data_IF_832494722025
#
_entry.id   IF_832494722025
#
_cell.length_a   1.000
_cell.length_b   1.000
_cell.length_c   1.000
_cell.angle_alpha   90.00
_cell.angle_beta   90.00
_cell.angle_gamma   90.00
#
_symmetry.space_group_name_H-M   'P 1'
#
loop_
_entity.id
_entity.type
_entity.pdbx_description
1 polymer ?
#
# COMPACT_ATOMS: atom_id res chain seq x y z
N UNK A 1 -37.97 15.93 -70.22
CA UNK A 1 -38.77 15.09 -71.46
C UNK A 1 -37.84 13.89 -71.36
N UNK A 2 -37.87 12.55 -70.95
CA UNK A 2 -37.29 11.75 -71.90
C UNK A 2 -35.91 10.90 -71.65
N UNK A 3 -35.70 10.24 -70.46
CA UNK A 3 -35.89 8.73 -70.67
C UNK A 3 -35.08 7.92 -71.90
N UNK A 4 -34.53 7.23 -71.63
CA UNK A 4 -33.92 5.76 -72.43
C UNK A 4 -32.48 5.75 -71.60
N UNK A 5 -32.07 4.25 -71.93
CA UNK A 5 -31.67 3.23 -72.41
C UNK A 5 -32.08 2.07 -71.84
N UNK A 6 -32.66 0.95 -71.60
CA UNK A 6 -32.65 -0.34 -72.37
C UNK A 6 -32.14 -1.68 -71.38
N UNK A 7 -33.06 -2.47 -70.63
CA UNK A 7 -32.09 -3.90 -70.25
C UNK A 7 -31.88 -4.97 -71.33
N UNK A 8 -30.74 -5.89 -71.09
CA UNK A 8 -30.55 -6.44 -71.26
C UNK A 8 -30.53 -7.89 -70.33
N UNK A 9 -31.09 -8.89 -70.46
CA UNK A 9 -30.85 -10.46 -70.33
C UNK A 9 -29.95 -10.93 -69.40
N UNK A 10 -30.32 -11.76 -68.50
CA UNK A 10 -29.53 -13.10 -68.12
C UNK A 10 -30.09 -13.38 -67.19
N UNK A 11 -30.98 -14.51 -67.38
CA UNK A 11 -32.04 -15.87 -67.26
C UNK A 11 -30.76 -16.99 -66.95
N UNK A 12 -30.42 -17.09 -65.71
CA UNK A 12 -29.60 -18.62 -65.16
C UNK A 12 -30.35 -19.01 -64.52
N UNK A 13 -31.11 -20.37 -64.56
CA UNK A 13 -31.39 -21.20 -63.38
C UNK A 13 -30.94 -22.24 -63.26
N UNK A 14 -30.35 -22.36 -62.07
CA UNK A 14 -30.07 -23.55 -61.39
C UNK A 14 -30.03 -23.83 -60.24
N UNK A 15 -30.14 -25.09 -59.07
CA UNK A 15 -30.07 -25.66 -57.76
C UNK A 15 -29.96 -25.07 -56.77
N UNK A 16 -31.01 -24.96 -55.71
CA UNK A 16 -31.28 -24.90 -54.42
C UNK A 16 -29.42 -25.53 -53.50
N UNK A 17 -29.69 -25.02 -52.44
CA UNK A 17 -29.68 -25.51 -51.56
C UNK A 17 -29.49 -25.04 -49.40
N UNK A 18 -30.56 -25.91 -49.40
CA UNK A 18 -29.73 -25.56 -47.77
C UNK A 18 -30.40 -23.80 -47.00
N UNK A 19 -31.56 -23.95 -46.17
CA UNK A 19 -31.38 -22.48 -45.25
C UNK A 19 -30.62 -23.15 -44.01
N UNK A 20 -29.22 -21.89 -44.10
CA UNK A 20 -28.42 -22.26 -43.36
C UNK A 20 -28.97 -21.44 -41.73
N UNK A 21 -29.22 -22.09 -40.59
CA UNK A 21 -29.70 -21.07 -39.73
C UNK A 21 -28.72 -20.04 -39.01
N UNK A 22 -29.38 -19.54 -38.33
CA UNK A 22 -28.03 -19.00 -37.62
C UNK A 22 -27.71 -19.14 -36.40
N UNK A 23 -26.54 -19.42 -36.21
CA UNK A 23 -26.23 -20.29 -34.71
C UNK A 23 -26.28 -18.79 -33.62
N UNK A 24 -26.84 -19.49 -32.91
CA UNK A 24 -27.42 -18.80 -31.60
C UNK A 24 -25.41 -17.59 -30.62
N UNK A 25 -25.28 -16.92 -31.28
CA UNK A 25 -23.91 -16.29 -30.44
C UNK A 25 -23.67 -16.27 -29.34
N UNK A 26 -23.48 -17.38 -28.44
CA UNK A 26 -23.13 -17.30 -26.94
C UNK A 26 -22.12 -16.51 -26.61
N UNK A 27 -22.83 -15.05 -26.40
CA UNK A 27 -21.98 -14.30 -25.69
C UNK A 27 -21.32 -14.99 -24.08
N UNK A 28 -20.04 -15.30 -24.09
CA UNK A 28 -19.93 -15.72 -22.79
C UNK A 28 -19.29 -14.10 -22.22
N UNK A 29 -20.24 -13.92 -21.13
CA UNK A 29 -19.54 -12.89 -20.23
C UNK A 29 -18.80 -13.12 -19.80
N UNK A 30 -17.45 -12.40 -19.71
CA UNK A 30 -16.43 -12.46 -19.00
C UNK A 30 -16.49 -11.97 -17.68
N UNK A 31 -15.72 -12.85 -16.32
CA UNK A 31 -16.61 -13.08 -14.98
C UNK A 31 -15.82 -11.60 -14.55
N UNK A 32 -16.71 -10.37 -14.12
CA UNK A 32 -16.08 -9.78 -12.95
C UNK A 32 -14.69 -9.91 -12.23
N UNK A 33 -13.48 -9.20 -12.73
CA UNK A 33 -12.56 -9.58 -11.94
C UNK A 33 -13.33 -8.40 -10.17
N UNK A 34 -13.90 -8.98 -9.16
CA UNK A 34 -14.20 -8.86 -8.23
C UNK A 34 -12.19 -8.51 -7.13
N UNK A 35 -11.76 -7.11 -7.43
CA UNK A 35 -10.78 -6.70 -6.73
C UNK A 35 -11.33 -6.19 -5.63
N UNK A 36 -10.18 -7.30 -4.98
CA UNK A 36 -9.98 -6.82 -3.31
C UNK A 36 -9.55 -5.79 -3.19
N UNK A 37 -9.75 -5.05 -2.42
CA UNK A 37 -9.47 -3.76 -1.98
C UNK A 37 -8.73 -4.13 -0.72
N UNK A 38 -7.32 -4.23 -0.34
CA UNK A 38 -6.49 -4.83 0.58
C UNK A 38 -6.28 -4.09 1.58
N UNK A 39 -7.24 -3.55 2.15
CA UNK A 39 -7.75 -2.56 3.56
C UNK A 39 -6.70 -2.85 4.46
N UNK A 40 -5.10 -3.18 4.64
CA UNK A 40 -4.29 -3.15 5.43
C UNK A 40 -3.34 -1.61 5.17
N UNK A 41 -3.44 -0.95 6.10
CA UNK A 41 -2.70 0.37 6.13
C UNK A 41 -1.43 0.19 5.64
N UNK A 42 -0.91 1.18 4.67
CA UNK A 42 0.49 1.22 4.35
C UNK A 42 1.35 2.29 4.81
N UNK A 43 2.50 1.65 5.41
CA UNK A 43 3.37 2.88 5.98
C UNK A 43 4.56 3.72 4.89
N UNK A 44 4.30 4.36 4.46
CA UNK A 44 5.18 5.77 3.08
C UNK A 44 5.92 6.17 3.90
N UNK A 45 7.21 6.52 3.66
CA UNK A 45 8.34 7.18 3.73
C UNK A 45 7.48 8.54 4.45
N UNK A 46 6.33 8.93 4.49
CA UNK A 46 5.90 10.08 5.32
C UNK A 46 5.21 9.55 6.16
N UNK A 47 4.67 8.53 6.28
CA UNK A 47 4.34 8.01 7.42
C UNK A 47 2.98 7.28 7.43
N UNK A 48 1.77 7.02 7.82
CA UNK A 48 0.72 6.17 7.99
C UNK A 48 -1.00 6.41 8.07
N UNK A 49 -1.00 6.43 6.88
CA UNK A 49 -2.66 7.27 6.12
C UNK A 49 -2.33 8.99 6.48
N UNK A 50 -2.93 9.39 7.31
CA UNK A 50 -3.04 10.70 7.76
C UNK A 50 -2.28 10.92 8.48
N UNK A 51 -1.38 9.98 9.31
CA UNK A 51 -0.62 10.51 10.45
C UNK A 51 0.56 10.57 9.63
N UNK A 52 1.28 11.54 9.11
CA UNK A 52 2.31 12.12 9.11
C UNK A 52 3.31 12.72 10.02
N UNK A 53 4.87 12.39 9.56
CA UNK A 53 6.10 13.01 10.06
C UNK A 53 5.73 14.49 9.88
N UNK A 54 6.47 15.12 10.30
CA UNK A 54 6.59 16.90 10.47
C UNK A 54 5.05 17.35 11.07
N UNK A 55 3.81 17.06 11.28
CA UNK A 55 2.80 17.30 11.50
C UNK A 55 3.15 17.72 13.34
N UNK A 56 2.07 18.65 12.94
CA UNK A 56 2.20 18.98 15.14
C UNK A 56 1.68 18.38 15.55
N UNK A 57 1.32 18.61 17.28
CA UNK A 57 0.30 17.35 18.20
C UNK A 57 -1.38 17.89 17.34
N UNK A 58 -0.86 18.99 17.12
CA UNK A 58 -2.31 19.50 17.21
C UNK A 58 -3.46 18.98 15.94
N UNK A 59 -2.22 19.29 14.62
CA UNK A 59 -2.59 18.38 13.26
C UNK A 59 -2.75 16.88 13.50
N UNK A 60 -2.08 16.21 14.47
CA UNK A 60 -2.51 14.48 14.57
C UNK A 60 -3.27 14.60 14.92
N UNK A 61 -4.16 15.12 16.59
CA UNK A 61 -5.49 15.14 16.97
C UNK A 61 -6.35 15.39 16.07
N UNK A 62 -6.02 16.43 14.83
CA UNK A 62 -7.48 16.81 14.29
C UNK A 62 -7.68 15.59 13.61
N UNK A 63 -6.84 14.56 12.88
CA UNK A 63 -7.00 13.42 12.35
C UNK A 63 -7.78 12.05 12.86
N UNK A 64 -7.99 12.77 13.79
CA UNK A 64 -8.80 11.33 14.65
C UNK A 64 -8.05 10.35 14.84
N UNK A 65 -6.57 9.79 14.39
CA UNK A 65 -6.34 8.44 14.30
C UNK A 65 -5.06 8.76 15.32
N UNK A 66 -4.95 9.54 16.08
CA UNK A 66 -3.63 9.40 17.16
C UNK A 66 -4.72 9.33 18.65
N UNK A 67 -4.11 8.89 19.29
CA UNK A 67 -4.87 8.46 21.00
C UNK A 67 -4.10 9.09 22.23
N UNK A 68 -4.68 9.10 22.97
CA UNK A 68 -3.57 9.28 24.22
C UNK A 68 -2.42 9.33 24.33
N UNK A 69 -1.63 10.23 25.52
CA UNK A 69 -0.43 10.24 25.18
C UNK A 69 -0.09 8.76 26.28
N UNK A 70 1.21 8.15 25.86
CA UNK A 70 1.82 6.80 26.26
C UNK A 70 2.71 7.24 27.87
N UNK A 71 1.92 7.50 28.72
CA UNK A 71 2.61 8.11 29.97
C UNK A 71 3.32 7.02 30.84
N UNK A 72 3.51 5.54 30.28
CA UNK A 72 4.06 4.97 30.65
C UNK A 72 5.03 4.07 29.97
N UNK A 73 5.55 4.93 29.47
CA UNK A 73 6.75 4.83 28.52
C UNK A 73 8.53 5.24 29.51
N UNK A 74 9.07 4.93 30.39
CA UNK A 74 9.63 5.76 30.98
C UNK A 74 11.36 5.99 29.95
N UNK A 75 11.27 4.87 29.21
CA UNK A 75 13.05 4.89 28.01
C UNK A 75 12.99 5.58 26.99
N UNK A 76 11.96 6.45 26.97
CA UNK A 76 11.21 7.40 25.50
C UNK A 76 11.80 8.96 26.06
N UNK A 77 12.48 9.31 25.06
CA UNK A 77 13.34 10.94 25.31
C UNK A 77 12.09 11.69 24.63
N UNK A 78 10.81 11.30 24.18
CA UNK A 78 10.12 12.52 23.60
C UNK A 78 9.03 11.81 23.96
N UNK A 79 7.45 12.67 24.36
CA UNK A 79 6.54 11.91 24.39
C UNK A 79 6.02 11.20 22.99
N UNK A 80 5.50 10.02 23.61
CA UNK A 80 4.70 9.29 22.41
C UNK A 80 2.85 9.36 22.87
N UNK A 81 2.38 8.91 21.38
CA UNK A 81 1.11 8.81 21.60
C UNK A 81 0.89 7.78 20.60
N UNK A 82 -0.38 6.65 21.47
CA UNK A 82 -0.35 5.85 20.74
C UNK A 82 -1.40 5.78 18.90
N UNK A 83 -1.44 4.40 18.34
CA UNK A 83 -2.26 4.84 16.87
C UNK A 83 -3.36 4.23 16.99
N UNK A 84 -4.23 4.48 16.38
CA UNK A 84 -5.55 3.83 16.80
C UNK A 84 -6.37 3.00 15.38
N UNK A 85 -5.58 2.95 14.39
CA UNK A 85 -5.34 2.58 13.17
C UNK A 85 -4.15 1.29 13.00
N UNK A 86 -3.43 1.30 13.61
CA UNK A 86 -2.10 0.06 13.67
C UNK A 86 -1.28 -0.32 14.99
N UNK A 87 -1.48 -1.05 15.38
CA UNK A 87 -0.07 -1.15 16.89
C UNK A 87 0.76 -0.70 16.37
N UNK A 88 1.13 0.70 17.66
CA UNK A 88 2.23 1.39 17.34
C UNK A 88 1.94 2.66 17.84
N UNK A 89 2.87 3.52 17.68
CA UNK A 89 3.00 5.03 18.55
C UNK A 89 3.70 6.18 17.60
N UNK A 90 3.06 7.37 17.68
CA UNK A 90 4.14 8.84 16.86
C UNK A 90 4.48 8.99 18.40
N UNK A 91 5.72 9.14 18.14
CA UNK A 91 6.77 10.00 18.90
C UNK A 91 6.92 11.25 18.54
N UNK A 92 6.58 12.88 19.29
CA UNK A 92 6.54 14.31 18.91
C UNK A 92 7.58 14.59 19.64
N UNK A 93 8.84 15.38 19.17
CA UNK A 93 10.17 16.19 19.34
C UNK A 93 9.83 17.76 18.87
N UNK A 94 10.05 18.68 20.03
CA UNK A 94 10.02 19.92 19.05
C UNK A 94 8.70 20.78 18.70
N UNK A 95 7.57 19.71 19.22
CA UNK A 95 6.25 20.05 18.62
C UNK A 95 6.00 19.48 17.44
N UNK A 96 6.68 18.35 16.45
CA UNK A 96 5.95 17.52 15.68
C UNK A 96 6.61 16.26 16.03
N UNK A 97 5.46 15.57 14.81
CA UNK A 97 5.97 14.17 14.74
C UNK A 97 7.56 14.14 13.96
N UNK A 98 8.24 13.13 14.40
CA UNK A 98 9.21 13.15 14.21
C UNK A 98 9.76 11.39 14.18
N UNK A 99 8.82 10.57 14.46
CA UNK A 99 9.13 8.90 14.72
C UNK A 99 7.75 8.35 14.84
N UNK A 100 7.29 7.14 13.59
CA UNK A 100 6.61 6.69 13.75
C UNK A 100 6.96 5.17 13.57
N UNK A 101 6.57 4.45 14.82
CA UNK A 101 6.86 2.92 15.08
C UNK A 101 5.62 1.93 15.44
N UNK A 102 5.66 0.84 14.38
CA UNK A 102 4.54 -0.05 14.32
C UNK A 102 5.20 -1.34 14.81
N UNK A 103 4.14 -1.64 15.41
CA UNK A 103 4.21 -3.60 15.92
C UNK A 103 3.64 -4.00 15.23
N UNK A 104 2.30 -3.56 14.48
CA UNK A 104 1.05 -4.43 13.93
C UNK A 104 0.69 -3.71 13.23
N UNK A 105 -0.46 -4.62 12.12
CA UNK A 105 -1.35 -4.20 11.72
C UNK A 105 -1.00 -2.99 10.41
N UNK A 106 -0.14 -3.30 9.43
CA UNK A 106 0.13 -2.26 8.27
C UNK A 106 1.70 -3.07 7.26
N UNK A 107 1.29 -2.52 6.14
CA UNK A 107 2.29 -2.99 5.49
C UNK A 107 3.19 -1.64 4.76
N UNK A 108 4.49 -2.18 4.06
CA UNK A 108 5.31 -1.14 3.44
C UNK A 108 4.50 -1.00 2.14
N UNK A 109 5.16 -0.30 0.81
CA UNK A 109 4.64 -0.26 -0.35
C UNK A 109 5.00 -1.36 -1.18
N UNK A 110 6.05 -1.86 -1.08
CA UNK A 110 6.83 -2.54 -0.93
C UNK A 110 6.32 -4.38 -1.17
N UNK A 111 5.17 -3.96 0.39
CA UNK A 111 4.65 -5.04 0.40
C UNK A 111 4.84 -6.22 1.78
N UNK A 112 6.03 -5.18 2.35
CA UNK A 112 6.86 -5.91 3.53
C UNK A 112 5.52 -5.91 5.03
N UNK A 113 5.58 -7.27 5.44
CA UNK A 113 4.32 -7.66 6.35
C UNK A 113 5.06 -7.68 7.76
N UNK A 114 4.25 -7.68 8.70
CA UNK A 114 4.65 -8.50 10.04
C UNK A 114 4.88 -9.72 9.98
N UNK A 115 5.57 -10.43 10.59
CA UNK A 115 5.92 -11.88 10.99
C UNK A 115 7.18 -12.37 9.57
N UNK A 116 6.95 -11.44 8.68
CA UNK A 116 7.99 -11.73 7.80
C UNK A 116 9.85 -11.92 7.96
N UNK A 117 10.65 -12.80 7.11
CA UNK A 117 11.71 -12.87 7.44
C UNK A 117 12.84 -11.78 7.23
N UNK A 118 13.86 -11.65 7.64
CA UNK A 118 15.04 -10.92 7.06
C UNK A 118 15.57 -11.05 5.82
N UNK A 119 15.43 -12.48 5.52
CA UNK A 119 15.42 -12.75 4.09
C UNK A 119 14.56 -11.89 2.59
N UNK A 120 12.95 -11.70 3.44
CA UNK A 120 12.19 -10.86 2.84
C UNK A 120 12.48 -9.70 2.79
N UNK A 121 13.02 -9.39 4.25
CA UNK A 121 13.72 -7.18 3.66
C UNK A 121 14.76 -7.07 2.70
N UNK A 122 15.37 -7.99 2.88
CA UNK A 122 16.59 -8.09 2.07
C UNK A 122 16.22 -8.43 0.65
N UNK A 123 15.06 -8.66 -0.16
CA UNK A 123 14.48 -9.29 -1.33
C UNK A 123 13.82 -7.47 -1.89
N UNK A 124 13.23 -7.18 -0.95
CA UNK A 124 12.25 -5.67 -0.85
C UNK A 124 13.10 -4.48 -0.98
N UNK A 125 14.24 -5.00 0.22
CA UNK A 125 15.07 -3.07 0.39
C UNK A 125 16.62 -4.08 0.14
N UNK A 126 17.26 -4.00 -1.10
CA UNK A 126 18.52 -4.78 -1.10
C UNK A 126 19.58 -3.31 -0.28
N UNK A 127 18.98 -1.76 -0.37
CA UNK A 127 19.78 -1.35 0.19
C UNK A 127 20.24 -0.91 1.27
N UNK A 128 19.30 -1.65 2.36
CA UNK A 128 19.19 -1.35 3.60
C UNK A 128 20.28 -1.95 4.33
N UNK A 129 20.72 -1.41 5.29
CA UNK A 129 21.94 -1.83 5.91
C UNK A 129 21.69 -2.35 7.34
N UNK A 130 22.13 -3.51 7.60
CA UNK A 130 22.13 -4.12 9.34
C UNK A 130 23.26 -3.34 10.16
N UNK A 131 22.07 -2.98 11.14
CA UNK A 131 22.56 -2.52 12.71
C UNK A 131 22.11 -3.73 14.05
N UNK A 132 22.92 -3.36 14.95
CA UNK A 132 22.60 -4.29 15.95
C UNK A 132 21.53 -4.27 16.72
N UNK A 133 20.06 -3.34 15.94
CA UNK A 133 18.74 -3.05 16.47
C UNK A 133 17.34 -3.29 15.25
N UNK A 134 18.38 -3.87 14.17
CA UNK A 134 17.70 -4.14 12.51
C UNK A 134 18.63 -3.63 11.39
N UNK A 135 17.49 -3.87 10.75
CA UNK A 135 18.00 -2.94 9.21
C UNK A 135 17.53 -1.73 8.94
N UNK A 136 17.94 -0.67 8.70
CA UNK A 136 17.86 0.77 8.47
C UNK A 136 17.74 1.11 6.84
N UNK A 137 17.02 1.46 6.05
CA UNK A 137 16.85 2.33 4.52
C UNK A 137 16.62 3.39 4.76
N UNK A 138 17.74 3.99 4.40
CA UNK A 138 18.11 5.63 4.27
C UNK A 138 17.04 6.32 3.16
N UNK A 139 16.05 7.15 3.85
CA UNK A 139 15.58 7.93 2.55
C UNK A 139 15.56 9.34 2.44
N UNK A 140 15.01 10.26 1.34
CA UNK A 140 15.25 11.62 1.15
C UNK A 140 14.93 12.26 2.78
N UNK A 141 15.56 13.75 2.49
CA UNK A 141 15.39 14.44 3.65
C UNK A 141 15.28 14.25 5.05
N UNK A 142 16.88 12.95 5.38
CA UNK A 142 17.05 12.44 6.55
C UNK A 142 16.36 11.94 7.45
N UNK A 143 15.16 10.94 6.15
CA UNK A 143 14.28 10.04 6.81
C UNK A 143 14.78 8.84 6.39
N UNK A 144 14.40 7.69 7.44
CA UNK A 144 14.64 6.48 7.21
C UNK A 144 13.95 5.59 7.80
N UNK A 145 13.74 4.54 6.97
CA UNK A 145 12.73 3.09 7.39
C UNK A 145 13.84 2.39 8.53
N UNK A 146 13.06 1.85 9.49
CA UNK A 146 13.78 0.81 10.42
C UNK A 146 12.94 -0.43 10.41
N UNK A 147 13.86 -1.38 10.48
CA UNK A 147 13.09 -2.90 10.26
C UNK A 147 13.20 -3.69 11.38
N UNK A 148 13.02 -3.78 12.69
CA UNK A 148 13.43 -4.78 14.02
C UNK A 148 12.59 -5.74 14.08
N UNK A 149 13.51 -6.92 14.35
CA UNK A 149 13.09 -8.27 14.69
C UNK A 149 13.12 -8.78 16.20
N UNK A 150 12.21 -9.48 16.52
CA UNK A 150 12.44 -10.12 17.73
C UNK A 150 13.69 -10.89 18.51
N UNK A 151 14.17 -10.74 19.70
CA UNK A 151 15.41 -11.74 20.15
C UNK A 151 16.50 -11.23 19.06
N UNK A 152 16.81 -10.37 17.81
CA UNK A 152 17.63 -10.94 17.16
C UNK A 152 17.69 -12.47 16.34
N UNK A 153 15.96 -12.37 16.36
CA UNK A 153 15.95 -13.68 15.49
C UNK A 153 15.09 -13.25 14.18
N UNK A 154 14.51 -13.80 13.44
CA UNK A 154 14.18 -13.84 11.73
C UNK A 154 12.93 -13.43 11.46
N UNK A 155 11.90 -12.89 12.92
CA UNK A 155 11.04 -12.71 12.86
C UNK A 155 10.47 -10.99 12.75
N UNK A 156 10.28 -10.19 11.34
CA UNK A 156 9.53 -8.74 11.55
C UNK A 156 8.91 -8.53 12.78
N UNK A 157 9.13 -7.74 13.71
CA UNK A 157 7.94 -7.27 14.68
C UNK A 157 7.83 -5.75 15.28
N UNK A 158 8.49 -5.49 14.03
CA UNK A 158 8.75 -3.38 13.89
C UNK A 158 8.75 -2.66 12.62
N UNK A 159 8.37 -2.27 12.49
CA UNK A 159 8.48 -1.36 11.14
C UNK A 159 8.04 0.04 11.66
N UNK A 160 9.11 1.09 10.92
CA UNK A 160 8.79 2.35 11.14
C UNK A 160 9.32 3.29 10.33
N UNK A 161 9.23 4.66 10.35
CA UNK A 161 9.51 5.70 9.76
C UNK A 161 10.04 6.80 10.83
N UNK A 162 11.55 7.58 10.56
CA UNK A 162 11.79 8.70 11.65
C UNK A 162 12.86 9.75 10.83
N UNK A 163 12.91 11.04 11.32
CA UNK A 163 13.75 11.87 10.72
C UNK A 163 14.21 12.66 11.49
N UNK A 164 14.67 12.16 12.64
CA UNK A 164 15.41 12.02 14.03
C UNK A 164 14.93 12.33 15.38
N UNK A 165 15.52 12.99 16.17
CA UNK A 165 15.22 13.11 17.64
C UNK A 165 14.51 12.46 18.72
N UNK A 166 13.98 11.40 18.44
CA UNK A 166 12.83 10.48 19.46
C UNK A 166 13.53 9.08 19.18
N UNK A 167 13.51 8.43 20.34
CA UNK A 167 14.26 7.56 20.77
C UNK A 167 13.81 6.75 22.13
N UNK A 168 13.16 5.48 21.85
CA UNK A 168 12.45 4.35 22.53
C UNK A 168 12.80 3.23 22.85
#
# INVERSE_FOLDING_TARGET
>A
MRALVVLAIGAVVVAGCTSAQPAPSTTTAAPARTVVVDDVPVLTPNGLGKVQLGMTLEELRATGEVGEQLDDWPQANCPVYGLKRAAGWVGINDGVAVDLRLEGGARTPEGLRFGESQQRVRELYPTATLNPHGYVLPLAESRWYYFGFANAGDTLTVMGVRTGGCFV
#
